data_IF_032921851771
#
_entry.id   IF_032921851771
#
_cell.length_a   1.000
_cell.length_b   1.000
_cell.length_c   1.000
_cell.angle_alpha   90.00
_cell.angle_beta   90.00
_cell.angle_gamma   90.00
#
_symmetry.space_group_name_H-M   'P 1'
#
loop_
_entity.id
_entity.type
_entity.pdbx_description
1 polymer ?
#
# COMPACT_ATOMS: atom_id res chain seq x y z
N UNK A 1 24.52 -0.28 -45.55
CA UNK A 1 23.10 0.16 -45.16
C UNK A 1 22.85 -0.39 -44.36
N UNK A 2 23.59 0.45 -42.82
CA UNK A 2 23.42 0.28 -41.60
C UNK A 2 21.96 0.39 -41.15
N UNK A 3 21.34 0.14 -40.32
CA UNK A 3 20.68 0.62 -39.02
C UNK A 3 20.66 -0.23 -37.55
N UNK A 4 21.47 0.13 -37.27
CA UNK A 4 21.79 0.25 -35.90
C UNK A 4 20.53 0.62 -34.92
N UNK A 5 19.56 0.00 -34.96
CA UNK A 5 18.32 0.26 -34.02
C UNK A 5 19.04 0.50 -31.84
N UNK A 6 19.60 0.99 -31.70
CA UNK A 6 20.18 1.73 -30.89
C UNK A 6 18.77 1.68 -30.07
N UNK A 7 18.34 0.81 -28.89
CA UNK A 7 17.46 0.55 -28.01
C UNK A 7 17.84 1.84 -26.78
N UNK A 8 17.15 2.99 -26.52
CA UNK A 8 17.46 3.68 -25.82
C UNK A 8 17.45 3.12 -24.31
N UNK A 9 17.98 2.21 -23.95
CA UNK A 9 18.66 2.01 -22.12
C UNK A 9 18.75 3.48 -21.55
N UNK A 10 18.20 4.50 -21.57
CA UNK A 10 18.57 5.29 -20.19
C UNK A 10 18.37 4.59 -19.15
N UNK A 11 19.72 4.19 -18.71
CA UNK A 11 19.95 3.84 -17.37
C UNK A 11 20.34 4.88 -16.76
N UNK A 12 19.29 5.97 -16.19
CA UNK A 12 19.60 7.32 -15.26
C UNK A 12 19.00 6.32 -13.68
N UNK A 13 19.73 5.61 -13.60
CA UNK A 13 19.56 4.56 -11.96
C UNK A 13 19.84 5.82 -11.56
N UNK A 14 18.35 6.03 -10.72
CA UNK A 14 18.52 7.21 -9.35
C UNK A 14 19.20 6.85 -8.55
N UNK A 15 20.47 8.20 -8.13
CA UNK A 15 21.38 7.61 -7.19
C UNK A 15 20.83 7.75 -6.03
N UNK A 16 21.36 7.12 -5.07
CA UNK A 16 21.31 6.69 -3.55
C UNK A 16 21.52 8.05 -2.59
N UNK A 17 22.51 9.00 -3.17
CA UNK A 17 23.04 9.97 -2.75
C UNK A 17 21.78 11.19 -3.06
N UNK A 18 20.78 11.28 -3.82
CA UNK A 18 19.88 12.38 -3.85
C UNK A 18 18.63 11.85 -2.72
N UNK A 19 19.04 10.80 -2.29
CA UNK A 19 18.18 11.13 -0.66
C UNK A 19 18.94 11.46 0.38
N UNK A 20 17.55 12.34 1.07
CA UNK A 20 17.65 12.34 2.15
C UNK A 20 17.39 11.92 3.61
N UNK A 21 18.06 11.56 4.57
CA UNK A 21 17.43 10.81 5.40
C UNK A 21 16.34 11.84 6.27
N UNK A 22 15.17 11.40 6.89
CA UNK A 22 13.89 11.46 7.78
C UNK A 22 13.91 10.54 8.54
N UNK A 23 13.79 10.88 10.20
CA UNK A 23 13.80 10.42 11.50
C UNK A 23 12.60 11.14 12.10
N UNK A 24 11.43 10.81 12.09
CA UNK A 24 10.62 10.78 12.80
C UNK A 24 10.46 11.18 14.47
N UNK A 25 11.28 10.34 14.91
CA UNK A 25 11.96 10.78 16.38
C UNK A 25 12.31 12.27 16.98
N UNK A 26 13.31 12.37 16.11
CA UNK A 26 13.99 13.33 16.11
C UNK A 26 14.18 15.10 15.34
N UNK A 27 13.29 14.32 14.35
CA UNK A 27 13.42 15.77 12.91
C UNK A 27 11.32 16.02 13.22
N UNK A 28 11.66 17.51 12.95
CA UNK A 28 10.28 18.37 12.66
C UNK A 28 9.78 18.33 11.31
N UNK A 29 8.78 17.88 11.09
CA UNK A 29 7.74 17.58 9.91
C UNK A 29 8.64 18.58 9.18
N UNK A 30 8.87 19.61 9.35
CA UNK A 30 9.32 20.81 8.36
C UNK A 30 10.42 20.91 7.78
N UNK A 31 11.46 19.92 8.20
CA UNK A 31 12.52 19.34 6.92
C UNK A 31 12.25 18.91 5.97
N UNK A 32 10.84 18.10 5.66
CA UNK A 32 10.30 17.48 4.28
C UNK A 32 10.18 18.49 3.43
N UNK A 33 10.65 18.66 2.40
CA UNK A 33 10.56 19.20 1.31
C UNK A 33 8.65 19.75 0.88
N UNK A 34 8.48 20.67 1.15
CA UNK A 34 7.23 21.32 -0.04
C UNK A 34 7.04 21.47 -1.07
N UNK A 35 7.29 19.95 -1.75
CA UNK A 35 7.46 19.58 -2.70
C UNK A 35 7.00 18.18 -3.42
N UNK A 36 6.34 17.77 -4.53
CA UNK A 36 6.42 16.62 -4.77
C UNK A 36 8.20 15.68 -4.96
N UNK A 37 7.72 14.38 -5.10
CA UNK A 37 9.05 13.54 -4.74
C UNK A 37 8.43 11.92 -4.41
N UNK A 38 9.26 11.21 -3.78
CA UNK A 38 9.60 9.68 -3.40
C UNK A 38 9.85 9.74 -2.01
N UNK A 39 9.62 8.92 -1.63
CA UNK A 39 9.94 8.17 -0.28
C UNK A 39 10.09 6.61 -0.18
N UNK A 40 11.32 6.44 0.36
CA UNK A 40 11.36 5.14 0.59
C UNK A 40 11.27 4.96 2.43
N UNK A 41 10.24 3.88 2.78
CA UNK A 41 9.96 3.37 3.88
C UNK A 41 10.93 2.23 4.72
N UNK A 42 11.85 2.18 5.43
CA UNK A 42 12.83 1.60 5.85
C UNK A 42 12.69 1.08 7.44
N UNK A 43 13.21 -0.28 7.17
CA UNK A 43 13.67 -0.46 9.24
C UNK A 43 14.66 0.26 10.02
N UNK A 44 14.90 0.67 10.88
CA UNK A 44 15.99 1.06 11.51
C UNK A 44 16.56 -0.59 11.55
N UNK A 45 18.25 -0.27 11.77
CA UNK A 45 19.10 -1.56 11.77
C UNK A 45 18.33 -2.40 12.87
N UNK A 46 18.11 -2.06 14.06
CA UNK A 46 17.67 -2.82 15.35
C UNK A 46 16.30 -3.49 15.34
N UNK A 47 15.31 -3.00 14.42
CA UNK A 47 13.92 -3.45 13.90
C UNK A 47 13.29 -4.23 12.93
N UNK A 48 12.14 -5.09 13.30
CA UNK A 48 12.02 -5.95 12.44
C UNK A 48 10.30 -5.66 12.01
N UNK A 49 9.59 -6.42 10.98
CA UNK A 49 8.13 -6.09 10.88
C UNK A 49 7.36 -6.70 11.75
N UNK A 50 6.18 -6.19 12.14
CA UNK A 50 5.56 -6.78 13.02
C UNK A 50 4.65 -7.54 13.07
N UNK A 51 5.36 -8.88 12.72
CA UNK A 51 4.21 -9.88 12.09
C UNK A 51 3.77 -10.35 13.15
N UNK A 52 2.96 -9.87 13.81
CA UNK A 52 2.03 -10.96 15.37
C UNK A 52 1.01 -11.96 15.05
N UNK A 53 0.49 -11.61 13.76
CA UNK A 53 -0.69 -12.99 12.86
C UNK A 53 -0.06 -14.03 12.38
N UNK A 54 -0.66 -14.49 12.03
CA UNK A 54 -0.37 -15.63 11.63
C UNK A 54 -0.42 -16.12 9.89
N UNK A 55 0.88 -15.73 9.46
CA UNK A 55 1.35 -15.77 7.89
C UNK A 55 2.29 -16.94 7.45
N UNK A 56 1.99 -17.50 6.65
CA UNK A 56 2.87 -18.32 6.52
C UNK A 56 4.25 -18.25 5.53
N UNK A 57 3.85 -17.19 4.88
CA UNK A 57 4.85 -16.54 3.71
C UNK A 57 5.98 -15.42 4.62
N UNK A 58 7.40 -15.86 4.79
CA UNK A 58 8.45 -14.94 5.18
C UNK A 58 8.34 -13.72 4.21
N UNK A 59 8.52 -12.57 4.10
CA UNK A 59 8.98 -11.33 3.56
C UNK A 59 10.23 -11.54 3.24
N UNK A 60 11.04 -11.08 1.89
CA UNK A 60 11.66 -11.14 1.71
C UNK A 60 11.94 -9.16 1.45
N UNK A 61 13.47 -9.29 2.01
CA UNK A 61 13.39 -7.81 2.28
C UNK A 61 14.94 -7.21 1.49
N UNK A 62 14.61 -6.46 0.18
CA UNK A 62 16.25 -5.55 -0.29
C UNK A 62 16.10 -4.22 1.13
N UNK A 63 17.96 -4.55 0.72
CA UNK A 63 18.37 -3.30 1.47
C UNK A 63 18.61 -1.97 0.35
N UNK A 64 18.43 -0.71 1.38
CA UNK A 64 18.69 0.47 0.98
C UNK A 64 20.14 0.96 1.05
N UNK A 65 21.35 1.33 0.97
CA UNK A 65 22.65 1.36 1.25
C UNK A 65 22.55 2.86 1.33
N UNK A 66 22.91 3.72 2.62
CA UNK A 66 23.11 4.99 2.82
C UNK A 66 24.18 5.09 3.85
N UNK A 67 24.86 5.75 2.99
CA UNK A 67 26.11 6.20 4.23
C UNK A 67 27.35 4.87 5.04
N UNK A 68 27.55 4.07 4.26
CA UNK A 68 27.95 2.72 4.54
C UNK A 68 26.91 1.76 5.67
N UNK A 69 25.99 2.38 5.73
CA UNK A 69 24.70 1.61 6.78
C UNK A 69 23.61 0.58 5.51
N UNK A 70 23.22 -0.29 5.53
CA UNK A 70 22.24 -0.86 5.05
C UNK A 70 21.24 -1.07 5.70
N UNK A 71 19.85 -0.39 5.18
CA UNK A 71 18.48 -0.33 5.88
C UNK A 71 17.48 -1.42 4.81
N UNK A 72 16.72 -2.13 5.71
CA UNK A 72 16.29 -3.18 5.26
C UNK A 72 14.52 -2.11 4.35
N UNK A 73 14.71 -2.33 2.87
CA UNK A 73 13.19 -1.50 2.57
C UNK A 73 11.88 -2.24 2.43
N UNK A 74 11.20 -1.93 3.58
CA UNK A 74 9.36 -1.82 3.41
C UNK A 74 8.59 -1.64 2.54
N UNK A 75 8.50 0.02 2.02
CA UNK A 75 7.54 0.42 1.36
C UNK A 75 7.91 1.33 0.68
N UNK A 76 7.64 1.57 -0.58
CA UNK A 76 8.03 2.99 -1.18
C UNK A 76 6.99 3.35 -1.46
N UNK A 77 6.63 4.90 -1.98
CA UNK A 77 5.54 6.22 -1.91
C UNK A 77 5.67 6.80 -2.82
N UNK A 78 4.96 7.89 -3.08
CA UNK A 78 5.06 9.26 -4.12
C UNK A 78 4.36 10.20 -3.33
N UNK A 79 4.29 11.41 -3.53
CA UNK A 79 3.82 12.72 -3.10
C UNK A 79 3.69 13.46 -4.41
N UNK A 80 2.59 13.49 -5.03
CA UNK A 80 2.49 15.08 -6.41
C UNK A 80 2.15 16.31 -6.02
N UNK A 81 2.50 16.18 -4.80
CA UNK A 81 2.17 17.98 -4.09
C UNK A 81 3.21 18.05 -3.51
N UNK A 82 3.37 17.02 -2.12
CA UNK A 82 3.97 17.80 -0.91
C UNK A 82 4.48 16.37 -0.30
N UNK A 83 5.93 16.06 -0.07
CA UNK A 83 6.58 15.35 0.61
C UNK A 83 6.07 15.71 2.11
N UNK A 84 5.70 16.83 2.58
CA UNK A 84 5.51 17.17 3.90
C UNK A 84 4.36 17.10 4.62
N UNK A 85 3.52 17.67 3.30
CA UNK A 85 1.75 17.73 4.15
C UNK A 85 1.26 16.25 3.83
N UNK A 86 1.60 15.64 2.85
CA UNK A 86 1.19 14.06 2.48
C UNK A 86 1.49 13.42 3.43
N UNK A 87 2.70 12.64 3.24
CA UNK A 87 3.44 11.44 3.63
C UNK A 87 3.74 11.44 5.46
N UNK A 88 4.49 12.76 5.83
CA UNK A 88 4.83 12.63 6.90
C UNK A 88 3.40 12.95 8.07
N UNK A 89 2.30 13.51 8.02
CA UNK A 89 1.56 13.95 8.43
C UNK A 89 0.57 13.05 8.22
N UNK A 90 0.73 11.80 6.84
CA UNK A 90 -0.49 10.83 6.63
C UNK A 90 0.05 9.44 7.67
N UNK A 91 1.22 9.37 7.48
CA UNK A 91 2.02 7.81 8.08
C UNK A 91 2.16 8.12 9.67
N UNK A 92 2.96 8.96 9.88
CA UNK A 92 4.07 8.93 11.32
C UNK A 92 3.14 9.90 12.36
N UNK A 93 1.87 10.68 11.67
CA UNK A 93 0.84 11.20 12.51
C UNK A 93 -0.32 11.00 11.92
N UNK A 94 -0.64 10.56 11.19
CA UNK A 94 -2.40 10.19 10.87
C UNK A 94 -2.96 8.83 11.33
N UNK A 95 -3.88 8.43 10.38
CA UNK A 95 -4.46 7.49 10.73
C UNK A 95 -4.70 6.13 9.11
N UNK A 96 -4.74 4.95 9.92
CA UNK A 96 -4.91 4.19 8.45
C UNK A 96 -5.62 4.25 7.37
N UNK A 97 -6.78 5.09 7.76
CA UNK A 97 -7.99 5.88 7.09
C UNK A 97 -7.19 6.38 6.09
N UNK A 98 -6.05 6.85 5.48
CA UNK A 98 -5.76 7.64 4.51
C UNK A 98 -4.31 7.15 4.18
N UNK A 99 -3.65 5.98 4.99
CA UNK A 99 -1.98 5.65 4.90
C UNK A 99 -2.38 3.88 4.56
N UNK A 100 -2.26 3.74 3.25
CA UNK A 100 -1.85 2.17 2.93
C UNK A 100 -0.98 1.31 3.71
N UNK A 101 0.52 1.86 3.79
CA UNK A 101 1.50 1.39 4.82
C UNK A 101 0.78 1.33 6.51
N UNK A 102 -0.28 1.89 6.77
CA UNK A 102 -0.69 1.92 7.95
C UNK A 102 -1.21 0.78 8.12
N UNK A 103 -2.67 0.55 7.36
CA UNK A 103 -3.11 -0.11 7.03
C UNK A 103 -2.50 -1.72 7.13
N UNK A 104 -1.50 -1.64 6.15
CA UNK A 104 -0.83 -3.08 6.42
C UNK A 104 -0.12 -3.33 7.31
N UNK A 105 0.45 -2.72 7.97
CA UNK A 105 1.58 -2.65 9.49
C UNK A 105 0.31 -3.33 10.45
N UNK A 106 -0.38 -2.30 10.61
CA UNK A 106 -1.68 -2.35 11.53
C UNK A 106 -2.22 -3.96 11.36
N UNK A 107 -2.65 -4.54 10.32
CA UNK A 107 -3.03 -5.58 10.12
C UNK A 107 -2.27 -7.21 10.74
N UNK A 108 -0.86 -6.50 10.55
CA UNK A 108 0.52 -7.32 10.58
C UNK A 108 0.04 -7.73 11.97
N UNK A 109 -0.05 -6.25 13.01
CA UNK A 109 -0.13 -5.87 14.41
C UNK A 109 -0.94 -7.06 14.99
N UNK A 110 -2.09 -7.19 13.98
CA UNK A 110 -3.28 -7.97 14.65
C UNK A 110 -4.33 -6.95 15.19
N UNK A 111 -4.23 -5.68 14.26
CA UNK A 111 -5.55 -4.69 14.52
C UNK A 111 -6.49 -4.70 13.98
N UNK A 112 -7.60 -4.74 13.68
CA UNK A 112 -8.93 -5.01 13.50
C UNK A 112 -9.17 -3.41 12.72
N UNK A 113 -9.14 -3.63 11.51
CA UNK A 113 -10.48 -2.55 10.62
C UNK A 113 -11.79 -2.48 10.62
N UNK A 114 -11.89 -1.28 11.26
CA UNK A 114 -13.09 -0.96 11.39
C UNK A 114 -13.88 0.13 10.54
N UNK A 115 -15.27 0.38 9.94
CA UNK A 115 -15.27 1.74 9.45
C UNK A 115 -14.91 3.07 9.79
N UNK A 116 -14.41 3.49 8.37
CA UNK A 116 -13.91 5.05 8.83
C UNK A 116 -15.18 6.10 8.91
N UNK A 117 -16.09 6.17 8.07
CA UNK A 117 -16.92 6.80 7.98
C UNK A 117 -18.42 6.41 8.45
N UNK A 118 -18.61 6.66 10.18
CA UNK A 118 -19.79 6.04 11.17
C UNK A 118 -21.00 6.36 10.02
N UNK A 119 -21.21 7.45 9.27
CA UNK A 119 -22.40 7.61 8.54
C UNK A 119 -22.86 7.35 7.09
N UNK A 120 -21.44 6.11 6.79
CA UNK A 120 -21.58 5.58 5.44
C UNK A 120 -20.40 4.24 5.34
N UNK A 121 -20.66 3.55 6.26
CA UNK A 121 -19.98 2.50 6.58
C UNK A 121 -19.48 1.51 5.65
N UNK A 122 -20.85 1.50 4.19
CA UNK A 122 -20.39 0.22 3.60
C UNK A 122 -19.46 1.45 2.36
N UNK A 123 -18.64 2.49 2.41
CA UNK A 123 -18.06 2.95 1.65
C UNK A 123 -16.78 2.74 1.29
N UNK A 124 -16.42 1.43 1.87
CA UNK A 124 -15.42 0.57 1.85
C UNK A 124 -14.19 1.68 2.44
N UNK A 125 -14.59 2.42 3.13
CA UNK A 125 -12.71 3.23 3.73
C UNK A 125 -12.95 2.77 5.21
N UNK A 126 -11.55 1.98 5.78
CA UNK A 126 -11.36 1.71 7.03
C UNK A 126 -10.03 1.98 7.42
N UNK A 127 -10.32 2.03 8.80
CA UNK A 127 -9.06 2.90 9.85
C UNK A 127 -9.14 1.79 10.94
N UNK A 128 -8.24 1.65 12.00
CA UNK A 128 -8.03 0.91 13.34
C UNK A 128 -8.86 2.41 14.17
N UNK A 129 -9.12 1.26 15.37
CA UNK A 129 -10.02 1.63 16.49
C UNK A 129 -8.76 3.07 16.87
N UNK A 130 -8.84 3.41 17.65
CA UNK A 130 -8.09 4.85 18.51
C UNK A 130 -7.00 4.20 18.99
N UNK A 131 -7.15 3.72 20.10
CA UNK A 131 -6.16 2.73 20.66
C UNK A 131 -4.53 2.11 19.87
N UNK A 132 -5.75 1.45 18.88
CA UNK A 132 -5.03 1.04 18.11
C UNK A 132 -4.00 1.59 16.74
N UNK A 133 -4.61 2.94 16.46
CA UNK A 133 -3.58 3.60 15.52
C UNK A 133 -2.72 4.58 16.56
N UNK A 134 -2.80 4.84 18.08
CA UNK A 134 -1.81 5.18 19.14
C UNK A 134 -0.77 4.26 18.60
N UNK A 135 -1.21 3.18 19.19
CA UNK A 135 0.04 1.89 19.53
C UNK A 135 0.74 1.74 18.37
N UNK A 136 -0.23 1.88 16.77
CA UNK A 136 0.66 1.80 15.46
C UNK A 136 1.37 2.76 15.05
N UNK A 137 1.42 4.34 15.65
CA UNK A 137 2.04 5.34 15.72
C UNK A 137 3.49 5.66 16.49
N UNK A 138 3.29 4.89 17.49
CA UNK A 138 4.27 4.57 18.56
C UNK A 138 5.09 4.05 18.01
N UNK A 139 4.92 2.83 17.68
CA UNK A 139 5.32 1.45 16.51
C UNK A 139 6.69 2.11 15.41
N UNK A 140 5.56 2.39 14.59
CA UNK A 140 6.39 3.15 13.46
C UNK A 140 7.19 4.34 13.66
N UNK A 141 7.13 5.27 14.52
CA UNK A 141 7.87 6.25 14.83
C UNK A 141 9.19 5.74 15.39
N UNK A 142 9.31 4.04 16.17
CA UNK A 142 10.61 3.82 16.93
C UNK A 142 10.95 2.94 16.09
N UNK A 143 10.14 2.68 14.83
CA UNK A 143 10.72 1.04 13.99
C UNK A 143 11.50 1.75 12.52
N UNK A 144 10.30 2.62 11.71
CA UNK A 144 10.73 3.31 10.99
C UNK A 144 11.58 4.27 10.81
N UNK A 145 12.54 4.48 9.64
CA UNK A 145 12.90 5.61 9.19
C UNK A 145 12.25 5.77 7.49
N UNK A 146 12.58 6.92 6.95
CA UNK A 146 12.00 7.45 5.72
C UNK A 146 13.24 8.30 5.15
N UNK A 147 13.54 7.94 3.86
CA UNK A 147 14.41 8.50 2.97
C UNK A 147 13.58 9.26 2.19
N UNK A 148 13.50 10.26 1.88
CA UNK A 148 13.47 11.50 0.69
C UNK A 148 14.06 11.71 -0.59
N UNK A 149 13.52 11.83 -1.24
CA UNK A 149 14.03 12.31 -2.69
C UNK A 149 12.72 13.12 -3.50
N UNK A 150 12.89 14.25 -3.27
CA UNK A 150 12.30 15.70 -4.34
C UNK A 150 12.46 15.77 -5.64
N UNK A 151 11.64 15.30 -6.05
CA UNK A 151 11.47 15.75 -7.68
C UNK A 151 9.77 15.98 -8.41
N UNK A 152 9.89 16.32 -9.44
CA UNK A 152 9.07 16.32 -10.61
C UNK A 152 8.62 14.99 -10.93
N UNK A 153 9.79 14.10 -11.02
CA UNK A 153 8.77 13.16 -11.82
C UNK A 153 8.74 11.70 -11.23
N UNK A 154 7.74 12.21 -9.98
CA UNK A 154 7.53 10.83 -9.14
C UNK A 154 6.75 9.87 -9.49
N UNK A 155 6.34 10.40 -10.26
CA UNK A 155 5.19 8.90 -10.91
C UNK A 155 6.03 7.73 -11.86
N UNK A 156 7.07 8.34 -12.33
CA UNK A 156 8.24 6.84 -12.87
C UNK A 156 9.08 6.86 -11.44
N UNK A 157 9.90 7.77 -11.23
CA UNK A 157 10.72 7.01 -9.85
C UNK A 157 10.44 6.47 -9.12
N UNK A 158 8.64 6.60 -8.85
CA UNK A 158 7.64 4.95 -7.78
C UNK A 158 7.87 3.84 -8.17
N UNK A 159 7.95 3.77 -9.71
CA UNK A 159 7.90 2.48 -10.70
C UNK A 159 8.89 1.95 -10.26
N UNK A 160 10.35 2.88 -10.58
CA UNK A 160 11.46 2.02 -10.55
C UNK A 160 12.16 1.45 -9.32
N UNK A 161 11.92 2.48 -8.42
CA UNK A 161 12.32 2.39 -7.06
C UNK A 161 11.08 0.78 -6.90
N UNK A 162 10.08 1.37 -6.62
CA UNK A 162 9.31 -0.68 -6.75
C UNK A 162 10.16 -1.35 -7.49
N UNK A 163 10.02 -1.78 -8.71
CA UNK A 163 10.43 -2.26 -9.07
C UNK A 163 11.98 -2.64 -8.91
N UNK A 164 13.32 -2.24 -7.95
CA UNK A 164 14.34 -2.12 -7.80
C UNK A 164 14.11 -2.84 -6.28
N UNK A 165 13.45 -2.45 -5.38
CA UNK A 165 13.66 -2.82 -3.94
C UNK A 165 12.65 -4.02 -3.82
N UNK A 166 11.55 -4.13 -4.55
CA UNK A 166 10.58 -4.74 -4.57
C UNK A 166 9.66 -5.20 -3.18
N UNK A 167 9.69 -3.98 -2.39
CA UNK A 167 9.14 -3.95 -1.10
C UNK A 167 7.75 -4.97 -0.64
N UNK A 168 7.86 -5.63 0.01
CA UNK A 168 6.83 -6.22 0.80
C UNK A 168 5.25 -5.79 1.15
N UNK A 169 5.83 -4.20 1.66
CA UNK A 169 4.37 -3.46 1.88
C UNK A 169 3.59 -2.95 0.91
N UNK A 170 4.11 -2.56 -0.53
CA UNK A 170 3.63 -2.48 -1.38
C UNK A 170 2.64 -3.19 -2.02
N UNK A 171 1.41 -3.36 -1.81
CA UNK A 171 0.23 -4.24 -2.63
C UNK A 171 0.14 -3.48 -3.53
N UNK A 172 0.09 -1.98 -4.28
CA UNK A 172 -0.35 -1.67 -5.19
C UNK A 172 0.39 -1.25 -5.92
N UNK A 173 0.76 -2.07 -7.14
CA UNK A 173 1.81 -1.71 -8.59
C UNK A 173 3.04 -2.47 -8.35
N UNK A 174 3.00 -3.21 -7.58
CA UNK A 174 3.99 -4.25 -6.97
C UNK A 174 3.97 -5.75 -7.84
N UNK A 175 4.27 -6.00 -9.29
CA UNK A 175 4.23 -7.39 -9.60
C UNK A 175 5.22 -8.45 -9.60
N UNK A 176 6.19 -7.86 -8.98
CA UNK A 176 7.11 -8.91 -8.44
C UNK A 176 7.08 -10.04 -7.97
N UNK A 177 7.24 -11.06 -8.76
CA UNK A 177 6.32 -12.45 -7.74
C UNK A 177 7.48 -12.74 -6.55
N UNK A 178 8.92 -12.22 -6.09
CA UNK A 178 9.19 -12.49 -4.67
C UNK A 178 8.40 -12.89 -3.64
N UNK A 179 7.67 -11.83 -3.75
CA UNK A 179 6.93 -11.43 -2.31
C UNK A 179 5.01 -11.83 -2.99
N UNK A 180 5.09 -12.39 -3.75
CA UNK A 180 3.49 -12.21 -4.11
C UNK A 180 3.06 -13.08 -3.57
N UNK A 181 3.37 -14.48 -2.57
CA UNK A 181 2.36 -14.59 -1.58
C UNK A 181 2.53 -14.27 -0.69
N UNK A 182 3.13 -13.93 0.17
CA UNK A 182 3.04 -12.97 1.08
C UNK A 182 2.42 -11.60 1.28
N UNK A 183 2.53 -10.76 0.10
CA UNK A 183 1.04 -9.63 -0.59
C UNK A 183 -0.09 -10.17 -0.68
N UNK A 184 0.03 -11.92 -1.11
CA UNK A 184 -1.63 -11.97 -1.11
C UNK A 184 -2.08 -12.47 0.44
N UNK A 185 -1.83 -13.26 0.99
CA UNK A 185 -1.84 -13.28 2.19
C UNK A 185 -2.37 -12.04 3.07
N UNK A 186 -1.36 -10.50 3.43
CA UNK A 186 -1.46 -9.43 4.08
C UNK A 186 -2.48 -8.91 3.05
N UNK A 187 -3.10 -8.70 1.90
CA UNK A 187 -4.19 -8.48 1.07
C UNK A 187 -5.35 -9.52 1.92
N UNK A 188 -5.43 -10.31 2.16
CA UNK A 188 -6.33 -11.41 2.48
C UNK A 188 -6.92 -10.87 4.00
N UNK A 189 -5.72 -10.46 5.03
CA UNK A 189 -5.85 -9.48 6.45
C UNK A 189 -6.32 -8.21 6.15
N UNK A 190 -6.40 -7.89 4.89
CA UNK A 190 -6.87 -6.40 5.00
C UNK A 190 -8.04 -6.55 4.43
N UNK A 191 -8.41 -7.64 3.92
CA UNK A 191 -9.79 -8.08 3.52
C UNK A 191 -11.18 -8.19 4.31
N UNK A 192 -10.55 -9.37 5.64
CA UNK A 192 -11.08 -9.64 6.65
C UNK A 192 -11.77 -8.58 7.75
N UNK A 193 -12.65 -7.51 7.60
CA UNK A 193 -13.32 -6.72 8.01
C UNK A 193 -14.03 -7.61 8.64
N UNK A 194 -14.94 -7.58 9.90
CA UNK A 194 -15.42 -8.55 11.06
C UNK A 194 -16.96 -8.81 10.31
N UNK A 195 -16.99 -8.42 9.05
CA UNK A 195 -18.28 -9.28 8.32
C UNK A 195 -18.57 -10.57 8.05
N UNK A 196 -18.09 -10.93 8.39
CA UNK A 196 -18.50 -12.88 8.24
C UNK A 196 -18.69 -13.21 10.07
N UNK A 197 -20.06 -13.36 10.03
CA UNK A 197 -20.96 -13.80 10.61
C UNK A 197 -22.41 -13.51 11.02
N UNK A 198 -23.13 -13.18 9.79
CA UNK A 198 -24.54 -13.34 9.85
C UNK A 198 -25.47 -14.84 9.03
N UNK A 199 -25.87 -15.55 9.81
CA UNK A 199 -26.43 -16.09 8.88
C UNK A 199 -27.72 -15.50 8.18
N UNK A 200 -27.42 -16.17 6.74
CA UNK A 200 -28.64 -15.43 5.53
C UNK A 200 -30.10 -16.17 6.50
N UNK A 201 -31.23 -15.25 6.70
CA UNK A 201 -32.37 -15.85 7.28
C UNK A 201 -32.80 -16.17 5.75
N UNK A 202 -33.17 -17.55 5.86
CA UNK A 202 -33.77 -17.67 5.02
C UNK A 202 -35.48 -17.46 4.49
N UNK A 203 -35.48 -17.11 3.06
CA UNK A 203 -36.47 -16.64 2.66
C UNK A 203 -36.31 -16.04 1.20
N UNK A 204 -36.84 -17.18 0.28
CA UNK A 204 -37.62 -17.03 -1.06
C UNK A 204 -36.43 -16.26 -2.25
N UNK A 205 -36.03 -17.52 -2.86
CA UNK A 205 -35.39 -17.30 -3.74
C UNK A 205 -36.56 -16.65 -5.04
N UNK A 206 -36.15 -15.20 -5.22
CA UNK A 206 -36.38 -14.79 -7.00
C UNK A 206 -35.08 -15.06 -7.28
N UNK A 207 -35.36 -16.14 -8.31
CA UNK A 207 -33.84 -16.42 -9.03
C UNK A 207 -33.97 -15.25 -10.37
N UNK A 208 -32.76 -14.11 -10.21
CA UNK A 208 -32.22 -13.76 -11.23
C UNK A 208 -30.98 -12.67 -11.06
N UNK A 209 -29.90 -13.29 -11.85
CA UNK A 209 -28.72 -12.73 -11.77
C UNK A 209 -27.47 -13.20 -10.77
N UNK A 210 -26.98 -14.27 -10.69
CA UNK A 210 -25.68 -14.59 -9.75
C UNK A 210 -24.42 -13.50 -9.53
N UNK A 211 -24.31 -12.95 -8.84
CA UNK A 211 -23.06 -12.28 -8.77
C UNK A 211 -22.05 -12.57 -9.19
N UNK A 212 -21.53 -11.96 -10.64
CA UNK A 212 -20.46 -12.63 -11.25
C UNK A 212 -19.02 -12.06 -10.44
N UNK A 213 -18.19 -13.22 -10.38
CA UNK A 213 -17.10 -13.43 -9.29
C UNK A 213 -15.71 -12.77 -9.95
N UNK A 214 -14.87 -11.26 -9.92
CA UNK A 214 -14.16 -11.12 -10.60
C UNK A 214 -12.62 -11.57 -9.71
N UNK A 215 -11.61 -11.97 -10.11
CA UNK A 215 -10.75 -12.22 -9.70
C UNK A 215 -9.58 -10.82 -9.24
N UNK A 216 -8.99 -10.33 -8.35
CA UNK A 216 -8.46 -9.06 -8.89
C UNK A 216 -6.91 -9.65 -9.30
N UNK A 217 -6.51 -8.88 -10.25
CA UNK A 217 -5.54 -9.57 -11.06
C UNK A 217 -3.77 -9.00 -9.99
N UNK A 218 -4.29 -8.02 -9.32
CA UNK A 218 -3.04 -7.78 -8.07
C UNK A 218 -2.71 -8.44 -7.26
N UNK A 219 -3.83 -8.63 -6.33
CA UNK A 219 -3.58 -9.34 -5.47
C UNK A 219 -4.69 -11.01 -5.25
N UNK A 220 -4.66 -11.36 -6.40
CA UNK A 220 -5.68 -12.65 -6.39
C UNK A 220 -7.08 -12.90 -5.61
N UNK A 221 -7.81 -11.41 -4.83
CA UNK A 221 -8.76 -11.86 -4.00
C UNK A 221 -9.84 -11.51 -5.37
N UNK A 222 -10.73 -12.91 -4.81
CA UNK A 222 -12.26 -12.59 -5.44
C UNK A 222 -13.33 -11.45 -4.96
N UNK A 223 -13.77 -10.36 -5.76
CA UNK A 223 -14.34 -9.25 -5.93
C UNK A 223 -15.92 -9.67 -6.31
N UNK A 224 -16.62 -9.34 -5.60
CA UNK A 224 -17.84 -9.77 -5.92
C UNK A 224 -18.56 -8.11 -6.34
N UNK A 225 -18.86 -8.46 -7.83
CA UNK A 225 -19.95 -7.11 -8.14
C UNK A 225 -21.02 -6.95 -8.10
N UNK A 226 -21.70 -6.44 -7.07
CA UNK A 226 -23.10 -5.87 -6.45
C UNK A 226 -23.51 -5.10 -7.81
N UNK A 227 -25.09 -4.70 -7.51
CA UNK A 227 -25.62 -4.11 -8.99
C UNK A 227 -25.32 -2.65 -8.74
N UNK A 228 -24.98 -2.10 -8.06
CA UNK A 228 -24.76 -0.48 -7.85
C UNK A 228 -23.32 -0.57 -8.50
N UNK A 229 -22.53 -1.65 -8.67
CA UNK A 229 -21.14 -1.13 -9.77
C UNK A 229 -21.17 -1.76 -10.80
N UNK A 230 -22.35 -2.18 -11.62
CA UNK A 230 -22.83 -2.60 -12.68
C UNK A 230 -22.15 -1.12 -13.97
N UNK A 231 -22.20 -0.33 -13.56
CA UNK A 231 -22.33 1.18 -14.60
C UNK A 231 -20.98 1.81 -14.10
N UNK A 232 -19.99 1.06 -13.38
CA UNK A 232 -18.82 2.02 -12.74
C UNK A 232 -17.83 1.28 -14.21
N UNK A 233 -17.22 1.91 -14.70
CA UNK A 233 -16.24 1.25 -15.71
C UNK A 233 -15.09 0.85 -15.50
N UNK A 234 -14.70 1.19 -13.65
CA UNK A 234 -13.81 0.57 -12.82
C UNK A 234 -13.57 0.33 -12.02
N UNK A 235 -13.45 -0.83 -11.12
CA UNK A 235 -13.62 -1.65 -10.00
C UNK A 235 -12.18 -1.71 -9.06
N UNK A 236 -12.58 -0.27 -8.11
CA UNK A 236 -11.65 -0.48 -7.23
C UNK A 236 -11.24 -1.88 -6.26
N UNK A 237 -10.31 -2.57 -5.83
CA UNK A 237 -9.94 -3.69 -5.00
C UNK A 237 -9.78 -2.93 -3.83
N UNK A 238 -10.93 -3.01 -2.60
CA UNK A 238 -10.49 -2.49 -1.58
C UNK A 238 -9.45 -3.36 -0.31
N UNK A 239 -9.16 -3.80 -0.89
CA UNK A 239 -7.86 -5.06 -0.21
C UNK A 239 -6.51 -4.14 -0.48
N UNK A 240 -6.25 -4.28 -2.07
CA UNK A 240 -4.96 -3.77 -2.18
C UNK A 240 -4.49 -2.62 -3.24
N UNK A 241 -6.18 -1.71 -3.25
CA UNK A 241 -6.55 -0.69 -3.89
C UNK A 241 -6.41 -0.93 -5.62
N UNK A 242 -5.92 -2.03 -6.10
CA UNK A 242 -5.77 -1.75 -7.54
C UNK A 242 -7.15 -1.99 -8.04
N UNK A 243 -6.94 -1.28 -9.41
CA UNK A 243 -8.08 -0.39 -10.61
C UNK A 243 -8.02 -1.70 -11.27
N UNK A 244 -9.27 -2.06 -11.57
CA UNK A 244 -9.44 -2.98 -12.63
C UNK A 244 -10.85 -2.54 -13.57
N UNK A 245 -10.74 -3.22 -14.81
CA UNK A 245 -11.90 -2.54 -15.76
C UNK A 245 -13.00 -3.77 -15.08
N UNK A 246 -14.05 -3.09 -15.42
CA UNK A 246 -15.43 -4.01 -14.95
C UNK A 246 -15.70 -4.55 -16.04
N UNK A 247 -15.52 -6.12 -15.72
CA UNK A 247 -16.06 -6.63 -16.98
C UNK A 247 -17.27 -6.83 -18.09
N UNK A 248 -18.25 -6.21 -17.14
CA UNK A 248 -19.52 -6.31 -17.05
C UNK A 248 -20.51 -4.79 -17.33
N UNK A 249 -18.96 -3.84 -17.55
CA UNK A 249 -19.90 -2.29 -17.77
C UNK A 249 -20.26 -2.43 -18.90
N UNK A 250 -21.38 -1.81 -19.20
CA UNK A 250 -22.22 -1.80 -20.43
C UNK A 250 -21.84 -0.27 -20.91
N UNK A 251 -21.71 0.04 -21.82
CA UNK A 251 -21.43 1.50 -22.41
C UNK A 251 -23.01 2.28 -22.92
N UNK A 252 -23.65 2.41 -22.62
CA UNK A 252 -24.97 3.09 -22.61
C UNK A 252 -24.63 4.25 -23.80
#
# INVERSE_FOLDING_TARGET
MGSQAAIYETNNMISQDEFSLFDPQKMRASVLPDKPGNYIIVLRSTSSLPIKVQISTTPILTSFDYKKEKYNVVYVGKSSKSLRIRDYKQHFTGTAGNSTIRKSLGCLLGFKLIPRDINSPQNGKTTFGEFDERTLTEWMKDNLLLFYYANNDYANVEKELIRIYNPPLNLQGNFNKTNLDFRKELSALRSCTSAKQAPIPNNQLKLNTYPQQLQCSNCGINLTIDEGLKNEKYIKCLSCGCIIQNPIYIQN
#
